data_IF_772528826208
#
_entry.id   IF_772528826208
#
_cell.length_a   1.000
_cell.length_b   1.000
_cell.length_c   1.000
_cell.angle_alpha   90.00
_cell.angle_beta   90.00
_cell.angle_gamma   90.00
#
_symmetry.space_group_name_H-M   'P 1'
#
loop_
_entity.id
_entity.type
_entity.pdbx_description
1 polymer ?
#
# COMPACT_ATOMS: atom_id res chain seq x y z
N UNK A 1 -16.20 -17.57 9.16
CA UNK A 1 -15.27 -16.75 9.20
C UNK A 1 -14.09 -16.91 9.01
N UNK A 2 -13.82 -16.41 7.26
CA UNK A 2 -12.75 -16.93 6.38
C UNK A 2 -11.68 -16.25 7.05
N UNK A 3 -10.54 -16.92 8.14
CA UNK A 3 -9.46 -16.84 8.25
C UNK A 3 -8.65 -16.58 7.01
N UNK A 4 -7.39 -15.38 7.29
CA UNK A 4 -6.74 -15.08 5.82
C UNK A 4 -5.63 -15.82 6.25
N UNK A 5 -5.83 -17.35 6.27
CA UNK A 5 -4.61 -17.94 6.57
C UNK A 5 -3.23 -18.37 5.32
N UNK A 6 -3.79 -17.85 4.32
CA UNK A 6 -2.37 -17.89 3.18
C UNK A 6 -1.72 -16.40 3.04
N UNK A 7 -0.37 -16.70 3.04
CA UNK A 7 0.68 -15.33 3.47
C UNK A 7 0.35 -14.25 2.67
N UNK A 8 -0.30 -14.97 1.34
CA UNK A 8 -0.42 -13.63 0.26
C UNK A 8 -1.63 -12.86 0.43
N UNK A 9 -2.79 -13.49 0.91
CA UNK A 9 -3.96 -13.03 1.22
C UNK A 9 -3.42 -12.05 2.39
N UNK A 10 -3.03 -12.04 3.32
CA UNK A 10 -2.25 -11.27 4.39
C UNK A 10 -1.56 -10.03 3.85
N UNK A 11 -0.68 -9.86 2.91
CA UNK A 11 -0.16 -9.13 2.30
C UNK A 11 -0.60 -8.35 1.51
N UNK A 12 -1.57 -8.83 0.39
CA UNK A 12 -2.75 -8.48 -0.14
C UNK A 12 -3.65 -7.25 1.31
N UNK A 13 -4.08 -7.39 1.48
CA UNK A 13 -4.83 -6.75 2.40
C UNK A 13 -3.93 -6.10 3.13
N UNK A 14 -2.23 -5.85 3.52
CA UNK A 14 -1.56 -5.17 4.06
C UNK A 14 -1.38 -4.10 2.92
N UNK A 15 -1.48 -4.53 2.00
CA UNK A 15 -0.99 -3.42 0.71
C UNK A 15 -2.22 -2.26 0.89
N UNK A 16 -3.24 -3.21 0.84
CA UNK A 16 -4.47 -2.58 0.32
C UNK A 16 -4.56 -1.49 1.72
N UNK A 17 -4.34 -1.47 3.11
CA UNK A 17 -4.59 -1.12 4.13
C UNK A 17 -3.17 0.60 4.03
N UNK A 18 -1.72 0.09 3.52
CA UNK A 18 -1.09 1.08 3.27
C UNK A 18 -1.07 1.66 2.18
N UNK A 19 -2.13 1.71 1.20
CA UNK A 19 -2.71 2.57 0.34
C UNK A 19 -3.46 3.64 0.86
N UNK A 20 -4.24 2.54 1.83
CA UNK A 20 -5.48 4.21 2.46
C UNK A 20 -4.78 4.82 3.68
N UNK A 21 -3.96 4.60 3.83
CA UNK A 21 -3.27 5.08 4.75
C UNK A 21 -2.13 6.03 4.18
N UNK A 22 -1.42 6.43 3.09
CA UNK A 22 -1.28 7.13 2.23
C UNK A 22 -1.73 7.94 1.51
N UNK A 23 -3.25 7.51 1.34
CA UNK A 23 -3.89 8.36 0.65
C UNK A 23 -4.64 9.48 2.03
N UNK A 24 -5.09 9.14 2.76
CA UNK A 24 -5.09 10.01 4.56
C UNK A 24 -3.96 10.71 4.80
N UNK A 25 -2.47 10.48 4.28
CA UNK A 25 -1.20 10.98 4.29
C UNK A 25 -1.13 12.10 3.57
N UNK A 26 -2.01 12.44 2.00
CA UNK A 26 -2.10 13.03 1.64
C UNK A 26 -3.00 14.18 2.06
N UNK A 27 -3.85 13.73 3.14
CA UNK A 27 -5.31 15.06 2.86
C UNK A 27 -4.68 15.14 4.33
N UNK A 28 -3.43 15.41 4.98
CA UNK A 28 -2.89 16.10 5.95
C UNK A 28 -3.38 15.24 7.13
N UNK A 29 -2.93 14.14 7.31
CA UNK A 29 -3.66 13.31 8.11
C UNK A 29 -2.26 12.24 8.80
N UNK A 30 -1.51 12.92 9.96
CA UNK A 30 -0.62 12.25 10.22
C UNK A 30 -1.01 11.03 11.51
N UNK A 31 -0.31 10.11 11.42
CA UNK A 31 0.04 9.37 12.39
C UNK A 31 1.20 9.33 13.26
N UNK A 32 1.45 9.29 15.06
CA UNK A 32 2.59 8.86 15.52
C UNK A 32 3.12 8.01 14.75
N UNK A 33 4.60 7.77 14.59
CA UNK A 33 5.52 7.16 13.91
C UNK A 33 5.91 7.50 12.12
N UNK A 34 6.63 6.22 12.33
CA UNK A 34 7.24 6.24 10.46
C UNK A 34 5.37 6.41 9.00
N UNK A 35 5.59 7.40 8.45
CA UNK A 35 4.83 7.59 7.57
C UNK A 35 5.03 6.70 7.05
N UNK A 36 3.43 6.12 5.98
CA UNK A 36 2.93 5.78 5.13
C UNK A 36 4.20 5.70 3.95
N UNK A 37 3.71 6.69 3.77
CA UNK A 37 4.90 7.23 2.36
C UNK A 37 6.03 6.51 2.83
N UNK A 38 6.93 6.66 3.91
CA UNK A 38 8.48 6.05 4.24
C UNK A 38 8.13 4.55 4.32
N UNK A 39 7.50 3.71 4.64
CA UNK A 39 7.36 2.47 4.61
C UNK A 39 7.10 2.30 3.25
N UNK A 40 6.14 2.17 3.00
CA UNK A 40 5.66 2.14 1.11
C UNK A 40 7.50 2.42 0.20
N UNK A 41 8.05 3.24 0.47
CA UNK A 41 9.49 3.72 -0.16
C UNK A 41 10.55 2.37 0.03
N UNK A 42 10.65 2.27 1.66
CA UNK A 42 11.54 1.16 1.90
C UNK A 42 11.35 -0.10 1.63
N UNK A 43 9.78 -0.83 1.62
CA UNK A 43 9.08 -1.50 1.07
C UNK A 43 9.33 -2.27 -0.20
N UNK A 44 8.95 -1.31 -1.17
CA UNK A 44 8.69 -1.56 -2.88
C UNK A 44 9.49 -0.69 -3.45
N UNK A 45 10.72 0.28 -2.62
CA UNK A 45 11.33 1.05 -3.33
C UNK A 45 11.30 2.21 -4.38
N UNK A 46 9.58 2.57 -4.53
CA UNK A 46 9.27 3.62 -4.79
C UNK A 46 10.09 4.97 -4.84
N UNK A 47 9.57 5.81 -5.61
CA UNK A 47 10.10 6.81 -5.83
C UNK A 47 9.75 8.38 -6.76
N UNK A 48 9.81 9.47 -6.03
CA UNK A 48 8.85 10.97 -5.76
C UNK A 48 8.30 10.94 -5.11
N UNK A 49 6.95 11.83 -5.36
CA UNK A 49 5.96 12.59 -4.02
C UNK A 49 5.06 11.46 -3.25
N UNK A 50 4.10 11.97 -3.23
CA UNK A 50 3.16 11.35 -1.93
C UNK A 50 2.62 10.96 -3.32
N UNK A 51 1.65 11.52 -4.20
CA UNK A 51 0.90 11.77 -4.82
C UNK A 51 1.29 10.08 -6.13
N UNK A 52 2.57 10.57 -6.73
CA UNK A 52 3.20 9.61 -7.36
C UNK A 52 3.41 8.39 -7.14
N UNK A 53 4.17 7.80 -5.57
CA UNK A 53 4.47 6.81 -4.96
C UNK A 53 2.83 6.16 -4.82
N UNK A 54 1.81 6.80 -4.41
CA UNK A 54 0.35 6.26 -5.08
C UNK A 54 -0.14 5.90 -5.68
N UNK A 55 0.29 5.98 -7.00
CA UNK A 55 -0.36 5.76 -8.28
C UNK A 55 1.02 4.56 -8.55
N UNK A 56 2.07 4.74 -8.18
CA UNK A 56 2.61 3.25 -8.50
C UNK A 56 2.02 1.84 -7.75
N UNK A 57 1.91 2.55 -6.44
CA UNK A 57 1.28 1.16 -5.42
C UNK A 57 0.04 0.95 -5.75
N UNK A 58 -0.69 1.92 -6.93
CA UNK A 58 -2.27 1.24 -7.41
C UNK A 58 -1.79 0.31 -8.81
N UNK A 59 -0.78 0.69 -9.48
CA UNK A 59 0.09 0.03 -10.30
C UNK A 59 -0.07 -1.16 -9.95
N UNK A 60 0.30 -1.54 -8.81
CA UNK A 60 1.40 -2.29 -7.99
C UNK A 60 0.43 -3.66 -7.86
N UNK A 61 -1.17 -3.06 -7.11
CA UNK A 61 -2.11 -3.60 -6.54
C UNK A 61 -3.01 -4.15 -8.14
N UNK A 62 -3.07 -3.62 -8.96
CA UNK A 62 -3.51 -3.76 -10.08
C UNK A 62 -3.22 -4.89 -11.34
N UNK A 63 -1.53 -4.90 -10.85
CA UNK A 63 -0.99 -6.07 -11.49
C UNK A 63 -1.35 -7.71 -10.81
N UNK A 64 -1.39 -7.33 -9.50
CA UNK A 64 -1.61 -8.23 -8.60
C UNK A 64 -2.92 -9.03 -8.78
N UNK A 65 -4.22 -8.27 -9.37
CA UNK A 65 -5.43 -8.60 -8.96
C UNK A 65 -5.12 -8.91 -10.82
N UNK A 66 -4.80 -8.24 -11.46
CA UNK A 66 -4.70 -8.42 -13.11
C UNK A 66 -4.09 -10.08 -13.28
N UNK A 67 -3.16 -10.59 -12.51
CA UNK A 67 -2.19 -11.81 -12.64
C UNK A 67 -2.88 -13.09 -11.55
N UNK A 68 -4.46 -12.56 -11.61
CA UNK A 68 -5.56 -13.91 -10.84
C UNK A 68 -6.66 -14.83 -12.15
N UNK A 69 -6.40 -13.86 -13.20
CA UNK A 69 -6.57 -14.57 -14.62
C UNK A 69 -6.08 -15.78 -15.11
#
# INVERSE_FOLDING_TARGET
MTTLSTTEAINAYRICALRSALKLEILGMKKRGQSAYSIIKQEFGFKGNKQKVLEQLQSKIDEVKGNSK
#
